data_IF_983247489333
#
_entry.id   IF_983247489333
#
_cell.length_a   1.000
_cell.length_b   1.000
_cell.length_c   1.000
_cell.angle_alpha   90.00
_cell.angle_beta   90.00
_cell.angle_gamma   90.00
#
_symmetry.space_group_name_H-M   'P 1'
#
loop_
_entity.id
_entity.type
_entity.pdbx_description
1 polymer ?
#
# COMPACT_ATOMS: atom_id res chain seq x y z
N UNK A 1 -25.27 43.42 14.68
CA UNK A 1 -24.79 42.29 13.38
C UNK A 1 -24.48 40.86 13.68
N UNK A 2 -25.42 39.90 13.56
CA UNK A 2 -24.77 38.11 13.25
C UNK A 2 -23.22 38.35 12.92
N UNK A 3 -22.07 38.03 13.83
CA UNK A 3 -20.96 37.48 13.28
C UNK A 3 -21.53 36.11 12.62
N UNK A 4 -21.19 36.19 11.01
CA UNK A 4 -21.17 34.70 10.39
C UNK A 4 -19.61 34.01 10.81
N UNK A 5 -19.69 33.09 11.01
CA UNK A 5 -18.66 32.63 11.52
C UNK A 5 -18.26 31.14 9.94
N UNK A 6 -17.57 31.42 9.23
CA UNK A 6 -17.42 29.96 8.28
C UNK A 6 -16.23 29.30 8.65
N UNK A 7 -16.94 27.83 8.61
CA UNK A 7 -15.96 26.83 9.78
C UNK A 7 -15.53 25.92 8.35
N UNK A 8 -14.57 25.54 8.36
CA UNK A 8 -14.38 23.72 7.67
C UNK A 8 -14.23 22.67 8.52
N UNK A 9 -14.53 21.67 7.79
CA UNK A 9 -14.26 20.29 8.93
C UNK A 9 -12.50 20.19 8.17
N UNK A 10 -11.89 20.01 9.50
CA UNK A 10 -10.59 18.96 9.18
C UNK A 10 -10.65 17.85 9.86
N UNK A 11 -9.57 16.79 8.90
CA UNK A 11 -8.95 15.52 9.69
C UNK A 11 -7.43 15.58 9.20
N UNK A 12 -6.48 15.85 10.28
CA UNK A 12 -5.04 15.25 10.11
C UNK A 12 -4.55 14.75 11.24
N UNK A 13 -3.14 14.24 11.47
CA UNK A 13 -2.24 13.88 12.06
C UNK A 13 -1.99 15.52 13.07
N UNK A 14 -2.00 14.67 13.91
CA UNK A 14 -1.22 15.85 14.89
C UNK A 14 0.07 16.53 14.60
N UNK A 15 -0.09 17.85 14.70
CA UNK A 15 1.03 18.67 14.40
C UNK A 15 2.71 17.92 14.62
N UNK A 16 2.51 17.42 15.78
CA UNK A 16 3.97 16.91 16.38
C UNK A 16 4.11 15.03 16.15
N UNK A 17 3.48 15.19 14.90
CA UNK A 17 3.31 13.59 14.76
C UNK A 17 5.10 13.49 14.11
N UNK A 18 5.25 12.56 14.50
CA UNK A 18 7.14 11.87 14.09
C UNK A 18 6.52 11.10 12.96
N UNK A 19 7.32 11.41 11.53
CA UNK A 19 6.84 10.84 10.38
C UNK A 19 7.53 9.21 10.52
N UNK A 20 8.66 9.17 11.18
CA UNK A 20 8.88 7.65 11.01
C UNK A 20 8.17 6.92 12.18
N UNK A 21 7.42 6.94 13.07
CA UNK A 21 6.78 6.31 14.00
C UNK A 21 5.56 6.51 13.65
N UNK A 22 5.00 7.32 13.45
CA UNK A 22 3.62 7.80 12.95
C UNK A 22 2.77 9.11 14.07
N UNK A 23 1.52 9.46 14.04
CA UNK A 23 0.91 10.48 15.02
C UNK A 23 0.41 9.68 16.46
N UNK A 24 0.96 10.48 17.21
CA UNK A 24 0.10 9.74 18.60
C UNK A 24 -1.32 9.94 18.26
N UNK A 25 -1.77 10.67 17.80
CA UNK A 25 -3.62 10.88 17.64
C UNK A 25 -3.49 11.52 16.21
N UNK A 26 -4.76 11.01 15.92
CA UNK A 26 -5.88 11.69 14.86
C UNK A 26 -6.42 12.81 15.30
N UNK A 27 -6.55 14.05 14.17
CA UNK A 27 -7.56 14.88 15.69
C UNK A 27 -8.64 15.01 14.15
N UNK A 28 -9.86 15.17 14.10
CA UNK A 28 -11.31 15.37 13.54
C UNK A 28 -11.42 16.47 14.34
N UNK A 29 -12.26 17.93 13.86
CA UNK A 29 -12.91 18.50 14.47
C UNK A 29 -13.06 20.00 13.07
N UNK A 30 -13.44 21.59 13.57
CA UNK A 30 -13.44 22.46 12.50
C UNK A 30 -12.48 23.16 12.78
N UNK A 31 -11.93 24.11 11.56
CA UNK A 31 -11.22 24.96 11.60
C UNK A 31 -11.95 26.23 11.27
N UNK A 32 -11.37 27.61 11.67
CA UNK A 32 -11.71 28.99 11.27
C UNK A 32 -10.94 29.17 9.80
N UNK A 33 -11.18 30.12 9.51
CA UNK A 33 -10.06 30.71 7.97
C UNK A 33 -9.18 31.09 7.91
N UNK A 34 -8.32 30.95 9.10
CA UNK A 34 -6.92 30.93 9.59
C UNK A 34 -6.37 29.65 9.83
N UNK A 35 -7.31 28.55 9.74
CA UNK A 35 -6.68 26.94 9.69
C UNK A 35 -6.43 27.02 11.69
N UNK A 36 -6.79 27.61 11.99
CA UNK A 36 -6.95 27.24 13.83
C UNK A 36 -7.89 26.18 13.85
N UNK A 37 -7.61 25.20 14.87
CA UNK A 37 -8.99 24.22 15.50
C UNK A 37 -9.89 25.10 16.06
N UNK A 38 -11.22 25.01 15.63
CA UNK A 38 -12.69 26.35 16.29
C UNK A 38 -13.49 24.81 17.36
N UNK A 39 -13.72 25.35 17.90
CA UNK A 39 -14.84 24.42 19.48
C UNK A 39 -14.34 22.60 19.40
N UNK A 40 -15.11 22.01 19.16
CA UNK A 40 -14.48 21.00 20.20
C UNK A 40 -13.70 19.86 18.43
N UNK A 41 -12.56 18.93 19.40
CA UNK A 41 -11.50 18.56 18.92
C UNK A 41 -11.64 17.12 18.60
N UNK A 42 -11.90 16.24 18.26
CA UNK A 42 -12.21 14.87 18.59
C UNK A 42 -10.67 14.03 18.29
N UNK A 43 -9.72 13.24 19.29
CA UNK A 43 -9.12 12.78 19.12
C UNK A 43 -8.97 11.46 18.73
N UNK A 44 -8.53 10.66 18.13
CA UNK A 44 -8.79 9.57 17.60
C UNK A 44 -7.46 8.55 17.55
N UNK A 45 -7.97 7.32 18.09
CA UNK A 45 -6.46 6.62 18.13
C UNK A 45 -5.96 5.84 16.44
N UNK A 46 -4.62 6.14 16.52
CA UNK A 46 -4.35 5.82 15.76
C UNK A 46 -4.28 4.29 14.65
N UNK A 47 -4.62 3.39 16.18
CA UNK A 47 -4.73 2.34 15.66
C UNK A 47 -5.95 1.71 15.06
N UNK A 48 -7.19 2.54 15.83
CA UNK A 48 -8.33 2.72 15.08
C UNK A 48 -8.66 3.00 13.68
N UNK A 49 -7.45 4.42 13.47
CA UNK A 49 -8.22 5.10 12.58
C UNK A 49 -7.58 4.02 11.25
N UNK A 50 -6.27 3.65 11.78
CA UNK A 50 -5.57 2.55 10.70
C UNK A 50 -6.29 1.47 9.95
N UNK A 51 -6.62 0.98 11.24
CA UNK A 51 -7.94 -0.42 11.35
C UNK A 51 -8.87 -0.13 10.19
N UNK A 52 -9.72 0.72 10.37
CA UNK A 52 -11.28 1.44 9.94
C UNK A 52 -10.44 1.87 8.13
N UNK A 53 -9.27 2.97 8.02
CA UNK A 53 -9.14 3.29 6.53
C UNK A 53 -8.16 1.72 5.75
N UNK A 54 -7.49 1.00 6.50
CA UNK A 54 -6.81 0.39 5.77
C UNK A 54 -7.96 -1.03 5.37
N UNK A 55 -8.94 -1.12 6.53
CA UNK A 55 -9.96 -2.51 6.45
C UNK A 55 -10.65 -2.19 5.41
N UNK A 56 -10.90 -0.94 4.73
CA UNK A 56 -12.23 -0.92 3.56
C UNK A 56 -11.05 -0.37 2.24
N UNK A 57 -9.63 -0.69 2.17
CA UNK A 57 -8.86 -0.25 1.29
C UNK A 57 -8.33 -2.12 0.51
N UNK A 58 -8.76 -2.68 -0.35
CA UNK A 58 -8.44 -3.93 -0.90
C UNK A 58 -7.25 -3.45 -1.85
N UNK A 59 -6.28 -3.81 -1.20
CA UNK A 59 -5.03 -4.47 -2.23
C UNK A 59 -4.88 -5.79 -3.05
N UNK A 60 -4.33 -4.53 -4.78
CA UNK A 60 -4.17 -6.09 -5.54
C UNK A 60 -2.79 -5.71 -5.85
N UNK A 61 -2.30 -7.17 -6.68
CA UNK A 61 -1.09 -7.41 -7.38
C UNK A 61 -1.04 -7.44 -8.75
N UNK A 62 -0.49 -6.19 -9.51
CA UNK A 62 -0.69 -6.18 -10.73
C UNK A 62 0.84 -6.51 -11.31
N UNK A 63 1.03 -6.77 -13.08
CA UNK A 63 2.51 -6.73 -13.25
C UNK A 63 2.56 -6.09 -14.08
N UNK A 64 4.13 -5.37 -14.63
CA UNK A 64 4.21 -4.37 -15.96
C UNK A 64 4.71 -6.06 -16.80
N UNK A 65 4.94 -5.36 -18.30
CA UNK A 65 5.36 -6.22 -19.20
C UNK A 65 6.55 -6.77 -19.23
N UNK A 66 7.90 -5.73 -18.40
CA UNK A 66 8.68 -6.07 -18.17
C UNK A 66 9.03 -6.68 -16.63
N UNK A 67 8.21 -7.49 -16.28
CA UNK A 67 8.36 -8.23 -15.02
C UNK A 67 8.13 -7.44 -13.86
N UNK A 68 8.20 -6.39 -13.40
CA UNK A 68 7.74 -5.65 -12.42
C UNK A 68 6.58 -5.65 -11.73
N UNK A 69 6.23 -6.26 -10.19
CA UNK A 69 5.42 -6.15 -9.90
C UNK A 69 4.95 -5.26 -9.08
N UNK A 70 3.52 -4.87 -8.98
CA UNK A 70 3.10 -3.49 -8.15
C UNK A 70 2.07 -3.93 -7.49
N UNK A 71 2.20 -2.95 -6.24
CA UNK A 71 0.78 -3.14 -5.66
C UNK A 71 0.29 -2.33 -5.66
N UNK A 72 -0.99 -2.17 -5.79
CA UNK A 72 -2.06 -0.84 -6.10
C UNK A 72 -3.20 -1.04 -5.11
N UNK A 73 -4.19 0.01 -4.87
CA UNK A 73 -5.08 -0.24 -3.86
C UNK A 73 -6.23 0.05 -4.82
N UNK A 74 -7.25 -0.60 -4.84
CA UNK A 74 -8.07 -1.09 -5.67
C UNK A 74 -9.58 -0.26 -5.20
N UNK A 75 -10.18 0.79 -6.13
CA UNK A 75 -11.28 1.54 -5.99
C UNK A 75 -11.02 2.57 -5.11
N UNK A 76 -9.80 2.71 -4.68
CA UNK A 76 -9.91 3.76 -3.52
C UNK A 76 -8.69 4.85 -4.01
N UNK A 77 -9.13 5.93 -4.49
CA UNK A 77 -8.65 7.40 -4.22
C UNK A 77 -6.52 7.35 -4.88
N UNK A 78 -6.73 8.22 -6.41
CA UNK A 78 -5.49 8.49 -6.82
C UNK A 78 -4.17 8.73 -5.17
N UNK A 79 -4.74 9.37 -4.65
CA UNK A 79 -4.26 9.36 -3.42
C UNK A 79 -3.40 8.25 -2.55
N UNK A 80 -3.90 7.24 -2.80
CA UNK A 80 -3.22 5.95 -1.92
C UNK A 80 -2.76 5.10 -2.40
N UNK A 81 -2.60 5.08 -4.20
CA UNK A 81 -2.06 5.10 -5.11
C UNK A 81 -0.46 5.75 -5.28
N UNK A 82 -0.90 7.02 -5.08
CA UNK A 82 0.21 8.20 -5.15
C UNK A 82 1.51 7.72 -3.72
N UNK A 83 0.57 7.60 -3.17
CA UNK A 83 1.19 7.41 -1.45
C UNK A 83 2.43 5.81 -1.59
N UNK A 84 1.30 4.62 -2.06
CA UNK A 84 2.32 3.43 -2.64
C UNK A 84 3.25 3.52 -3.50
N UNK A 85 3.35 4.47 -4.38
CA UNK A 85 4.16 5.09 -5.23
C UNK A 85 5.23 5.73 -4.50
N UNK A 86 5.20 6.60 -3.89
CA UNK A 86 6.02 7.16 -3.29
C UNK A 86 6.76 6.43 -2.52
N UNK A 87 6.54 5.01 -1.95
CA UNK A 87 7.45 4.23 -1.19
C UNK A 87 7.80 3.57 -1.72
N UNK A 88 7.97 3.65 -2.99
CA UNK A 88 9.20 3.18 -4.51
C UNK A 88 9.56 1.62 -3.65
N UNK A 89 10.31 1.05 -3.28
CA UNK A 89 11.28 -0.09 -3.22
C UNK A 89 9.89 -1.39 -2.66
N UNK A 90 8.91 -0.57 -1.99
CA UNK A 90 7.98 -1.48 -0.78
C UNK A 90 6.45 -1.26 -1.89
N UNK A 91 6.60 -1.07 -2.99
CA UNK A 91 5.43 -0.88 -3.61
C UNK A 91 5.52 -1.78 -5.48
N UNK A 92 6.79 -1.65 -5.78
CA UNK A 92 7.38 -2.35 -6.68
C UNK A 92 8.67 -2.79 -6.41
N UNK A 93 8.58 -4.18 -7.43
CA UNK A 93 9.56 -5.42 -7.45
C UNK A 93 9.64 -6.19 -8.41
N UNK A 94 10.70 -6.53 -8.86
CA UNK A 94 11.34 -7.17 -9.86
C UNK A 94 10.79 -8.46 -9.71
N UNK A 95 10.20 -9.65 -10.40
CA UNK A 95 9.53 -10.77 -10.11
C UNK A 95 10.50 -11.74 -9.57
N UNK A 96 12.27 -11.31 -10.04
CA UNK A 96 13.17 -12.39 -9.89
C UNK A 96 13.69 -11.69 -8.14
N UNK A 97 13.21 -10.59 -7.53
CA UNK A 97 13.85 -9.98 -6.67
C UNK A 97 12.59 -10.74 -5.51
N UNK A 98 11.35 -11.17 -5.42
CA UNK A 98 10.62 -11.74 -5.19
C UNK A 98 10.69 -12.80 -4.74
N UNK A 99 10.73 -13.61 -6.06
CA UNK A 99 11.41 -15.21 -6.21
C UNK A 99 12.55 -15.29 -5.13
N UNK A 100 13.64 -14.10 -5.39
CA UNK A 100 14.64 -14.32 -4.41
C UNK A 100 14.55 -14.17 -2.85
N UNK A 101 13.72 -13.54 -2.72
CA UNK A 101 12.89 -13.34 -1.15
C UNK A 101 12.12 -14.48 -0.81
N UNK A 102 11.25 -14.98 -1.58
CA UNK A 102 10.81 -16.40 -0.73
C UNK A 102 11.59 -17.45 -1.18
N UNK A 103 13.29 -17.66 -1.40
CA UNK A 103 13.80 -18.68 -1.42
C UNK A 103 14.86 -18.28 -0.35
N UNK A 104 14.35 -17.09 0.49
CA UNK A 104 15.36 -17.00 1.78
C UNK A 104 15.57 -18.11 2.79
N UNK A 105 16.85 -19.04 3.23
CA UNK A 105 16.67 -19.57 3.65
C UNK A 105 16.28 -19.53 5.27
N UNK A 106 15.77 -19.05 5.86
CA UNK A 106 15.25 -18.30 6.84
C UNK A 106 14.06 -18.29 6.72
N UNK A 107 13.48 -17.91 5.75
CA UNK A 107 11.61 -18.46 5.00
C UNK A 107 11.55 -19.50 5.28
N UNK A 108 12.31 -20.34 4.68
CA UNK A 108 12.46 -21.35 3.58
C UNK A 108 12.35 -22.61 4.92
N UNK A 109 12.53 -22.14 6.09
CA UNK A 109 13.32 -23.09 7.10
C UNK A 109 11.64 -22.79 8.58
N UNK A 110 10.88 -22.17 7.99
CA UNK A 110 9.55 -21.77 8.61
C UNK A 110 8.58 -22.54 8.24
N UNK A 111 8.50 -23.32 6.70
CA UNK A 111 7.83 -23.83 5.68
C UNK A 111 7.63 -25.31 6.34
N UNK A 112 6.43 -25.80 6.38
CA UNK A 112 6.45 -27.67 7.61
C UNK A 112 7.02 -28.47 5.24
N UNK A 113 6.49 -27.89 4.37
CA UNK A 113 6.79 -28.80 3.49
C UNK A 113 7.37 -27.96 2.24
N UNK A 114 8.92 -27.31 2.92
CA UNK A 114 9.29 -26.08 2.00
C UNK A 114 9.76 -27.25 0.29
N UNK A 115 10.27 -28.69 -0.05
CA UNK A 115 10.10 -29.27 -0.83
C UNK A 115 9.07 -29.16 -1.79
N UNK A 116 7.53 -29.36 -1.73
CA UNK A 116 6.65 -29.72 -2.38
C UNK A 116 6.46 -28.43 -2.63
N UNK A 117 6.62 -27.13 -1.82
CA UNK A 117 6.09 -25.60 -2.18
C UNK A 117 7.39 -25.41 -3.25
N UNK A 118 8.47 -25.43 -3.06
CA UNK A 118 9.46 -25.49 -4.39
C UNK A 118 9.34 -26.01 -5.80
N UNK A 119 8.07 -26.92 -5.98
CA UNK A 119 7.87 -27.36 -6.73
C UNK A 119 6.96 -26.86 -7.40
N UNK A 120 6.32 -26.54 -6.65
CA UNK A 120 4.74 -25.51 -7.04
C UNK A 120 5.58 -24.48 -7.42
N UNK A 121 6.24 -23.43 -7.22
CA UNK A 121 7.11 -22.56 -7.34
C UNK A 121 7.86 -22.86 -8.66
N UNK A 122 8.64 -23.41 -8.75
CA UNK A 122 9.02 -24.13 -10.07
C UNK A 122 8.67 -23.91 -10.83
N UNK A 123 6.55 -25.22 -10.71
CA UNK A 123 5.76 -25.29 -11.99
C UNK A 123 5.31 -23.91 -12.21
N UNK A 124 5.02 -23.23 -11.61
CA UNK A 124 4.37 -21.76 -11.83
C UNK A 124 4.86 -21.08 -13.44
N UNK A 125 5.85 -20.74 -12.53
CA UNK A 125 7.08 -20.19 -12.91
C UNK A 125 7.83 -20.76 -14.81
N UNK A 126 7.76 -21.81 -14.38
CA UNK A 126 7.50 -22.33 -15.90
C UNK A 126 7.03 -22.50 -16.48
N UNK A 127 5.68 -22.22 -16.21
CA UNK A 127 4.61 -22.13 -16.74
C UNK A 127 4.45 -20.26 -17.07
N UNK A 128 4.73 -19.51 -16.61
CA UNK A 128 4.67 -18.38 -16.97
C UNK A 128 5.49 -17.97 -17.98
N UNK A 129 6.94 -18.58 -18.15
CA UNK A 129 7.85 -18.66 -18.55
C UNK A 129 7.53 -18.92 -20.73
N UNK A 130 6.66 -20.07 -20.40
CA UNK A 130 5.62 -20.58 -21.95
C UNK A 130 5.28 -19.19 -22.39
N UNK A 131 4.30 -18.54 -21.54
CA UNK A 131 3.34 -17.50 -21.69
C UNK A 131 4.35 -16.64 -22.51
N UNK A 132 5.27 -15.68 -22.26
CA UNK A 132 6.45 -14.77 -22.46
C UNK A 132 6.87 -15.57 -23.59
N UNK A 133 7.36 -16.93 -23.79
CA UNK A 133 8.28 -16.93 -24.82
C UNK A 133 7.20 -17.45 -26.28
N UNK A 134 5.89 -17.69 -26.37
CA UNK A 134 4.83 -17.57 -27.03
C UNK A 134 4.16 -16.35 -27.13
N UNK A 135 4.02 -15.45 -26.44
CA UNK A 135 4.18 -13.99 -27.06
C UNK A 135 5.38 -13.26 -27.58
N UNK A 136 6.88 -13.98 -27.32
CA UNK A 136 7.50 -13.65 -28.02
C UNK A 136 7.87 -14.00 -29.48
N UNK A 137 7.44 -14.83 -29.57
CA UNK A 137 7.11 -15.74 -31.04
C UNK A 137 5.88 -15.05 -31.60
N UNK A 138 5.28 -14.45 -31.09
CA UNK A 138 3.74 -13.85 -31.66
C UNK A 138 4.01 -12.26 -31.97
N UNK A 139 5.11 -11.78 -31.14
CA UNK A 139 5.63 -10.41 -31.36
C UNK A 139 6.55 -10.18 -32.54
N UNK A 140 7.13 -11.44 -33.51
CA UNK A 140 8.01 -11.51 -34.52
C UNK A 140 7.46 -10.71 -35.87
N UNK A 141 7.26 -9.84 -36.00
CA UNK A 141 7.11 -9.69 -37.50
C UNK A 141 8.33 -10.01 -38.36
#
# INVERSE_FOLDING_TARGET
MPLNVTLATFFRADRNADRTIGPEHYLAGFEDQDGEPWGLIVPLEPDDVEAVVLGDIAFSVSMQLDGTLLIEAEGRGDAANEAILASGSLARAPLDEVVRTALDPDLMAMEDETVGELRTLRSRLTAALRLVDQALDDAKE
#
